data_IF_822834596576
#
_entry.id   IF_822834596576
#
_cell.length_a   1.000
_cell.length_b   1.000
_cell.length_c   1.000
_cell.angle_alpha   90.00
_cell.angle_beta   90.00
_cell.angle_gamma   90.00
#
_symmetry.space_group_name_H-M   'P 1'
#
loop_
_entity.id
_entity.type
_entity.pdbx_description
1 polymer ?
#
# COMPACT_ATOMS: atom_id res chain seq x y z
N UNK A 1 -42.31 12.78 20.79
CA UNK A 1 -41.26 13.06 21.83
C UNK A 1 -40.28 13.93 20.32
N UNK A 2 -39.68 14.73 20.68
CA UNK A 2 -38.58 15.27 19.76
C UNK A 2 -37.15 14.21 20.41
N UNK A 3 -36.42 13.76 19.34
CA UNK A 3 -35.32 13.23 18.89
C UNK A 3 -34.67 14.47 19.57
N UNK A 4 -33.74 14.62 20.36
CA UNK A 4 -32.86 16.04 20.77
C UNK A 4 -31.66 15.02 20.21
N UNK A 5 -31.09 15.23 19.06
CA UNK A 5 -29.92 14.93 18.00
C UNK A 5 -28.53 15.32 18.98
N UNK A 6 -27.99 15.09 20.06
CA UNK A 6 -27.22 14.78 20.77
C UNK A 6 -26.38 15.32 19.63
N UNK A 7 -25.34 16.82 19.49
CA UNK A 7 -24.50 16.97 18.95
C UNK A 7 -23.58 15.95 19.45
N UNK A 8 -22.16 15.72 18.66
CA UNK A 8 -21.12 15.03 18.76
C UNK A 8 -20.27 16.07 19.56
N UNK A 9 -20.18 15.37 20.75
CA UNK A 9 -19.04 16.56 21.30
C UNK A 9 -18.13 16.82 20.57
N UNK A 10 -18.23 18.46 20.63
CA UNK A 10 -17.31 19.27 19.62
C UNK A 10 -15.80 19.16 20.34
N UNK A 11 -14.21 19.22 19.94
CA UNK A 11 -13.46 19.06 20.55
C UNK A 11 -12.78 20.23 19.13
N UNK A 12 -11.22 20.92 20.16
CA UNK A 12 -10.77 21.54 19.59
C UNK A 12 -9.19 20.94 19.07
N UNK A 13 -9.39 21.09 17.58
CA UNK A 13 -7.78 20.44 16.97
C UNK A 13 -6.11 20.78 17.97
N UNK A 14 -5.71 20.37 18.08
CA UNK A 14 -4.45 19.85 18.75
C UNK A 14 -2.82 20.48 17.88
N UNK A 15 -1.97 20.38 18.65
CA UNK A 15 -0.73 20.49 17.83
C UNK A 15 -0.49 19.79 17.36
N UNK A 16 -0.90 18.62 17.50
CA UNK A 16 -0.12 16.99 16.97
C UNK A 16 -1.90 16.12 16.33
N UNK A 17 -2.54 16.17 15.06
CA UNK A 17 -3.31 15.51 14.80
C UNK A 17 -2.43 14.36 13.62
N UNK A 18 -3.37 13.35 13.65
CA UNK A 18 -3.10 12.26 11.96
C UNK A 18 -4.37 12.80 11.62
N UNK A 19 -4.64 12.39 9.62
CA UNK A 19 -5.20 12.73 8.71
C UNK A 19 -6.17 12.31 9.00
N UNK A 20 -6.76 11.36 9.98
CA UNK A 20 -8.04 10.62 10.21
C UNK A 20 -8.44 11.51 11.44
N UNK A 21 -7.71 11.96 12.48
CA UNK A 21 -8.51 12.51 14.03
C UNK A 21 -8.95 13.81 13.13
N UNK A 22 -8.26 14.39 12.20
CA UNK A 22 -8.46 15.98 11.22
C UNK A 22 -10.04 15.55 10.82
N UNK A 23 -9.83 15.06 9.70
CA UNK A 23 -10.98 14.47 9.22
C UNK A 23 -12.45 14.56 10.28
N UNK A 24 -12.55 13.63 11.01
CA UNK A 24 -13.05 13.08 12.28
C UNK A 24 -13.15 14.49 12.53
N UNK A 25 -12.42 15.02 13.21
CA UNK A 25 -12.73 16.62 13.96
C UNK A 25 -13.81 17.74 12.67
N UNK A 26 -13.03 17.68 11.49
CA UNK A 26 -13.93 18.58 10.16
C UNK A 26 -15.35 18.15 10.35
N UNK A 27 -15.37 16.91 10.02
CA UNK A 27 -16.86 16.44 9.39
C UNK A 27 -17.45 16.58 10.42
N UNK A 28 -17.41 16.55 11.95
CA UNK A 28 -18.13 16.85 12.90
C UNK A 28 -18.11 18.63 13.51
N UNK A 29 -17.20 19.50 12.87
CA UNK A 29 -17.31 20.85 12.76
C UNK A 29 -18.29 21.45 11.60
N UNK A 30 -18.33 20.59 10.53
CA UNK A 30 -19.30 21.01 9.43
C UNK A 30 -20.98 20.48 9.96
N UNK A 31 -21.08 19.32 10.16
CA UNK A 31 -22.10 18.61 10.91
C UNK A 31 -22.84 20.01 11.63
N UNK A 32 -22.13 20.37 13.16
CA UNK A 32 -22.34 21.14 13.67
C UNK A 32 -22.84 22.47 13.78
N UNK A 33 -21.93 23.20 12.55
CA UNK A 33 -22.00 24.61 11.73
C UNK A 33 -23.66 24.70 11.00
N UNK A 34 -23.40 23.14 10.51
CA UNK A 34 -25.53 23.09 9.38
C UNK A 34 -26.46 23.09 10.43
N UNK A 35 -26.04 22.20 11.60
CA UNK A 35 -27.35 22.81 12.60
C UNK A 35 -27.87 24.14 12.54
N UNK A 36 -27.34 25.05 12.56
CA UNK A 36 -27.62 26.42 12.84
C UNK A 36 -27.93 26.82 10.78
N UNK A 37 -29.18 26.79 10.44
CA UNK A 37 -29.61 27.26 9.02
C UNK A 37 -29.54 28.85 8.73
N UNK A 38 -28.60 29.65 9.15
CA UNK A 38 -28.14 30.99 9.10
C UNK A 38 -26.41 30.53 7.88
N UNK A 39 -26.02 29.72 8.43
CA UNK A 39 -24.42 29.13 8.25
C UNK A 39 -24.49 28.12 6.92
N UNK A 40 -26.05 27.79 6.99
CA UNK A 40 -25.79 26.49 5.28
C UNK A 40 -25.45 27.65 4.04
N UNK A 41 -26.00 29.03 3.88
CA UNK A 41 -25.85 29.36 2.61
C UNK A 41 -23.73 29.55 2.67
N UNK A 42 -23.26 29.33 3.36
CA UNK A 42 -21.77 29.71 3.23
C UNK A 42 -20.85 28.62 3.72
N UNK A 43 -21.42 27.17 3.68
CA UNK A 43 -21.03 25.79 3.83
C UNK A 43 -20.83 25.15 2.69
N UNK A 44 -21.58 25.51 1.52
CA UNK A 44 -21.56 25.23 0.11
C UNK A 44 -20.50 25.58 -0.79
N UNK A 45 -19.99 24.15 -1.43
CA UNK A 45 -18.44 24.49 -1.90
C UNK A 45 -19.01 25.36 -3.09
N UNK A 46 -17.83 25.97 -3.35
CA UNK A 46 -17.98 27.44 -4.24
C UNK A 46 -18.63 28.60 -4.03
N UNK A 47 -19.27 28.73 -2.65
CA UNK A 47 -19.52 30.02 -2.31
C UNK A 47 -17.92 30.90 -1.61
N UNK A 48 -17.92 32.42 -2.68
CA UNK A 48 -16.82 32.81 -2.47
C UNK A 48 -17.46 34.21 -1.61
N UNK A 49 -16.24 34.66 -0.18
CA UNK A 49 -16.40 36.10 -0.02
C UNK A 49 -15.03 36.82 -0.40
N UNK A 50 -15.46 38.13 0.30
CA UNK A 50 -14.17 38.74 -0.04
C UNK A 50 -13.19 39.04 0.93
N UNK A 51 -11.97 38.98 0.93
CA UNK A 51 -10.72 39.54 2.22
C UNK A 51 -10.99 40.63 2.79
N UNK A 52 -11.25 40.64 4.26
CA UNK A 52 -11.33 41.91 4.76
C UNK A 52 -10.23 43.37 4.41
N UNK A 53 -10.32 44.07 3.35
CA UNK A 53 -9.33 44.79 3.31
C UNK A 53 -10.15 46.46 3.99
N UNK A 54 -8.75 47.07 3.94
CA UNK A 54 -9.39 48.80 4.61
C UNK A 54 -10.63 49.91 4.22
N UNK A 55 -10.89 49.39 2.83
CA UNK A 55 -11.78 50.27 2.18
C UNK A 55 -13.10 49.58 2.23
N UNK A 56 -13.98 50.58 2.17
CA UNK A 56 -15.50 50.63 2.66
C UNK A 56 -15.99 49.47 1.63
N UNK A 57 -15.77 49.23 0.72
CA UNK A 57 -16.63 48.47 -0.01
C UNK A 57 -16.25 47.13 -0.13
N UNK A 58 -15.13 46.64 0.79
CA UNK A 58 -14.68 45.23 1.03
C UNK A 58 -15.12 44.71 2.09
N UNK A 59 -15.78 45.89 3.09
CA UNK A 59 -16.18 45.47 4.53
C UNK A 59 -17.48 44.50 4.24
N UNK A 60 -17.99 44.90 3.00
CA UNK A 60 -19.35 44.00 3.05
C UNK A 60 -18.96 42.64 2.46
N UNK A 61 -17.90 41.97 2.25
CA UNK A 61 -17.40 40.69 1.88
C UNK A 61 -17.53 40.56 0.29
N UNK A 62 -18.18 41.30 -0.52
CA UNK A 62 -18.60 40.97 -1.90
C UNK A 62 -20.20 40.71 -1.99
N UNK A 63 -21.18 40.46 -0.23
CA UNK A 63 -22.55 40.64 -0.47
C UNK A 63 -23.38 41.53 -0.82
N UNK A 64 -24.59 41.20 -1.31
CA UNK A 64 -25.42 42.09 -1.73
C UNK A 64 -27.08 41.95 -0.37
N UNK A 65 -27.91 42.91 -1.03
CA UNK A 65 -29.03 42.27 -0.08
C UNK A 65 -29.93 41.10 -1.07
N UNK A 66 -30.58 40.42 -0.06
CA UNK A 66 -31.89 39.85 -0.92
C UNK A 66 -32.65 40.81 -2.02
N UNK A 67 -32.89 40.16 -3.14
CA UNK A 67 -33.76 40.54 -3.94
C UNK A 67 -35.20 40.07 -4.05
N UNK A 68 -36.39 40.82 -4.61
CA UNK A 68 -37.78 40.61 -4.25
C UNK A 68 -38.24 38.44 -5.00
N UNK A 69 -37.08 38.01 -4.88
CA UNK A 69 -37.40 36.81 -5.03
C UNK A 69 -37.32 35.78 -3.74
N UNK A 70 -36.44 36.06 -2.85
CA UNK A 70 -37.06 35.95 -1.41
C UNK A 70 -37.96 36.38 -0.93
N UNK A 71 -39.01 35.54 0.05
CA UNK A 71 -39.70 36.06 0.88
C UNK A 71 -39.75 37.42 1.52
N UNK A 72 -40.46 38.16 2.03
CA UNK A 72 -40.51 39.36 2.71
C UNK A 72 -39.71 38.95 4.19
N UNK A 73 -40.33 37.85 4.51
CA UNK A 73 -39.65 37.56 5.84
C UNK A 73 -38.90 37.18 6.12
N UNK A 74 -38.14 36.34 5.09
CA UNK A 74 -36.65 35.81 4.96
C UNK A 74 -35.32 36.72 4.61
N UNK A 75 -36.31 37.65 3.82
CA UNK A 75 -34.98 38.64 3.21
C UNK A 75 -33.93 38.93 4.32
N UNK A 76 -32.62 39.09 3.86
CA UNK A 76 -31.59 39.35 4.64
C UNK A 76 -30.64 40.51 4.24
N UNK A 77 -30.09 41.51 4.84
CA UNK A 77 -29.52 42.94 4.33
C UNK A 77 -28.29 42.19 4.13
N UNK A 78 -26.83 42.60 3.50
CA UNK A 78 -25.64 42.21 3.44
C UNK A 78 -25.25 42.26 5.34
N UNK A 79 -25.34 43.44 5.42
CA UNK A 79 -24.77 43.55 6.83
C UNK A 79 -25.52 42.47 7.83
N UNK A 80 -26.00 41.47 7.81
CA UNK A 80 -26.88 40.78 8.12
C UNK A 80 -25.96 39.35 7.93
N UNK A 81 -25.94 39.04 6.06
CA UNK A 81 -25.42 38.08 5.78
C UNK A 81 -23.52 38.19 6.33
N UNK A 82 -23.26 39.57 6.12
CA UNK A 82 -21.48 39.85 7.18
C UNK A 82 -21.31 39.00 8.63
N UNK A 83 -22.30 39.44 9.09
CA UNK A 83 -22.69 39.31 10.73
C UNK A 83 -22.25 37.80 10.69
N UNK A 84 -23.83 37.20 9.88
CA UNK A 84 -23.80 35.52 10.08
C UNK A 84 -22.20 34.67 9.67
N UNK A 85 -22.02 35.51 8.41
CA UNK A 85 -20.57 35.07 8.22
C UNK A 85 -19.26 35.26 8.84
N UNK A 86 -19.24 36.49 9.73
CA UNK A 86 -18.54 36.41 10.89
C UNK A 86 -18.78 35.69 12.05
N UNK A 87 -19.65 35.29 12.46
CA UNK A 87 -20.13 34.30 13.17
C UNK A 87 -19.79 32.87 13.15
N UNK A 88 -19.77 32.79 11.66
CA UNK A 88 -19.32 31.17 11.63
C UNK A 88 -17.83 30.76 11.70
N UNK A 89 -17.15 32.33 10.66
CA UNK A 89 -15.40 31.98 11.00
C UNK A 89 -15.38 31.62 12.44
N UNK A 90 -15.56 33.09 13.17
CA UNK A 90 -15.53 33.09 14.56
C UNK A 90 -15.83 31.49 15.21
N UNK A 91 -16.66 30.71 14.92
CA UNK A 91 -16.40 29.33 15.80
C UNK A 91 -15.81 28.85 15.19
N UNK A 92 -15.33 28.65 13.85
CA UNK A 92 -14.28 28.03 13.27
C UNK A 92 -12.96 28.06 13.82
N UNK A 93 -12.73 29.37 14.21
CA UNK A 93 -11.50 29.90 14.57
C UNK A 93 -11.63 29.47 16.43
N UNK A 94 -12.61 28.86 16.98
CA UNK A 94 -12.59 28.79 18.41
C UNK A 94 -12.67 27.20 18.69
N UNK A 95 -12.35 26.21 17.40
CA UNK A 95 -12.05 25.14 17.67
C UNK A 95 -11.12 24.94 17.03
N UNK A 96 -10.37 25.56 16.30
CA UNK A 96 -9.17 25.44 15.61
C UNK A 96 -8.43 26.46 16.38
N UNK A 97 -7.77 26.53 17.67
CA UNK A 97 -6.65 27.68 18.19
C UNK A 97 -5.06 27.32 17.68
N UNK A 98 -5.06 26.29 17.05
CA UNK A 98 -3.53 26.43 16.43
C UNK A 98 -3.64 27.10 15.56
N UNK A 99 -4.68 27.69 14.15
CA UNK A 99 -4.55 28.86 13.27
C UNK A 99 -4.62 30.36 13.68
N UNK A 100 -3.96 31.14 13.37
CA UNK A 100 -4.72 32.65 13.97
C UNK A 100 -5.81 32.97 13.23
N UNK A 101 -6.59 33.43 14.24
CA UNK A 101 -7.72 34.03 13.98
C UNK A 101 -7.82 35.00 13.24
N UNK A 102 -7.10 35.52 12.81
CA UNK A 102 -7.26 36.66 11.44
C UNK A 102 -6.75 35.89 10.68
N UNK A 103 -5.72 35.22 10.23
CA UNK A 103 -6.13 34.60 8.93
C UNK A 103 -7.11 33.81 8.66
N UNK A 104 -8.25 33.09 9.44
CA UNK A 104 -9.26 32.40 9.23
C UNK A 104 -10.52 33.53 9.03
N UNK A 105 -10.49 34.35 9.90
CA UNK A 105 -11.35 35.61 9.75
C UNK A 105 -11.27 36.90 8.01
N UNK A 106 -9.65 36.86 8.43
CA UNK A 106 -9.95 37.88 7.48
C UNK A 106 -9.45 37.76 6.25
N UNK A 107 -8.38 36.90 6.09
CA UNK A 107 -7.38 36.50 4.79
C UNK A 107 -7.59 35.24 3.93
N UNK A 108 -9.08 34.68 4.55
CA UNK A 108 -9.43 33.59 3.70
C UNK A 108 -10.84 34.07 2.64
N UNK A 109 -11.26 33.41 1.72
CA UNK A 109 -12.19 33.73 0.80
C UNK A 109 -13.13 32.90 0.62
N UNK A 110 -13.10 31.56 1.13
CA UNK A 110 -14.27 30.64 1.24
C UNK A 110 -14.00 29.67 1.97
N UNK A 111 -14.89 28.55 2.30
CA UNK A 111 -15.00 27.41 3.28
C UNK A 111 -14.08 25.96 3.05
N UNK A 112 -13.55 26.09 1.84
CA UNK A 112 -12.39 25.56 1.24
C UNK A 112 -11.13 25.88 1.44
N UNK A 113 -10.78 27.23 1.26
CA UNK A 113 -9.31 27.52 1.75
C UNK A 113 -8.96 27.79 2.99
N UNK A 114 -10.06 27.98 3.60
CA UNK A 114 -9.98 27.66 5.70
C UNK A 114 -9.50 26.02 5.64
N UNK A 115 -10.27 25.20 5.01
CA UNK A 115 -9.35 23.68 5.23
C UNK A 115 -8.41 23.74 4.99
N UNK A 116 -8.11 23.97 3.44
CA UNK A 116 -6.42 24.11 2.65
C UNK A 116 -5.58 24.07 3.79
N UNK A 117 -5.45 25.90 4.81
CA UNK A 117 -4.50 26.19 5.33
C UNK A 117 -4.25 25.39 6.79
N UNK A 118 -5.58 24.86 6.99
CA UNK A 118 -5.31 24.30 8.40
C UNK A 118 -4.60 22.77 7.98
N UNK A 119 -5.15 22.04 6.93
CA UNK A 119 -4.14 20.86 6.22
C UNK A 119 -2.51 21.39 6.04
N UNK A 120 -2.52 22.26 5.49
CA UNK A 120 -0.74 22.95 4.91
C UNK A 120 -0.47 22.67 6.48
N UNK A 121 -0.77 23.68 8.03
CA UNK A 121 -0.25 23.80 9.03
C UNK A 121 0.34 22.31 9.23
N UNK A 122 -0.08 21.32 9.47
CA UNK A 122 -0.31 19.92 9.67
C UNK A 122 0.75 19.09 9.00
N UNK A 123 0.72 19.54 7.85
CA UNK A 123 1.54 18.40 6.61
C UNK A 123 0.84 18.10 5.87
N UNK A 124 -0.80 17.95 5.87
CA UNK A 124 -1.77 16.92 5.50
C UNK A 124 -2.20 17.60 3.96
N UNK A 125 -0.75 17.47 2.91
CA UNK A 125 -1.15 17.78 1.99
C UNK A 125 -0.77 16.75 0.58
N UNK A 126 -1.30 16.03 0.28
CA UNK A 126 -1.31 15.57 -0.81
C UNK A 126 -0.57 15.88 -1.51
N UNK A 127 0.94 15.52 -1.19
CA UNK A 127 2.31 15.58 -2.33
C UNK A 127 2.13 14.90 -3.06
N UNK A 128 2.93 14.66 -4.27
CA UNK A 128 3.79 14.20 -4.97
C UNK A 128 4.92 13.03 -4.31
N UNK A 129 5.19 13.21 -3.40
CA UNK A 129 6.12 13.10 -1.93
C UNK A 129 5.44 12.01 -1.01
N UNK A 130 4.20 12.61 -0.93
CA UNK A 130 3.76 11.56 0.00
C UNK A 130 3.14 10.15 -0.97
N UNK A 131 3.05 9.84 -2.27
CA UNK A 131 2.75 8.89 -2.50
C UNK A 131 3.78 8.19 -2.55
N UNK A 132 5.23 8.62 -2.90
CA UNK A 132 6.45 8.05 -2.74
C UNK A 132 6.54 7.19 -1.41
N UNK A 133 5.85 7.28 0.04
CA UNK A 133 5.89 6.99 0.84
C UNK A 133 5.05 5.68 0.87
N UNK A 134 4.11 5.30 0.33
CA UNK A 134 3.72 4.35 -0.38
C UNK A 134 4.57 2.73 -0.40
N UNK A 135 6.16 2.90 -0.62
CA UNK A 135 7.16 2.41 -0.58
C UNK A 135 7.01 1.82 0.47
N UNK A 136 7.21 2.40 1.41
CA UNK A 136 7.67 1.60 2.75
C UNK A 136 6.70 0.62 3.80
N UNK A 137 5.50 0.88 2.88
CA UNK A 137 4.41 -0.12 3.02
C UNK A 137 4.88 -1.62 2.88
N UNK A 138 5.21 -2.22 4.01
CA UNK A 138 5.44 -3.49 3.88
C UNK A 138 4.84 -4.35 5.12
N UNK A 139 4.57 -5.72 4.88
CA UNK A 139 4.03 -7.14 5.31
C UNK A 139 4.74 -6.93 6.58
N UNK A 140 4.30 -6.85 8.07
CA UNK A 140 4.98 -7.05 9.14
C UNK A 140 4.71 -8.13 9.94
N UNK A 141 5.93 -9.20 10.63
CA UNK A 141 5.77 -10.37 10.80
C UNK A 141 4.62 -10.07 12.51
N UNK A 142 3.85 -11.49 11.79
CA UNK A 142 2.52 -11.59 12.78
C UNK A 142 1.10 -10.82 12.04
N UNK A 143 1.70 -9.86 11.50
CA UNK A 143 0.11 -9.11 10.78
C UNK A 143 -0.43 -9.98 10.29
N UNK A 144 -2.30 -9.57 10.47
CA UNK A 144 -3.22 -10.42 9.51
C UNK A 144 -2.67 -9.72 7.83
N UNK A 145 -3.01 -10.45 6.66
CA UNK A 145 -2.88 -10.39 5.47
C UNK A 145 -3.75 -8.90 5.49
N UNK A 146 -5.34 -9.13 6.10
CA UNK A 146 -6.32 -8.64 5.64
C UNK A 146 -5.85 -6.84 6.55
N UNK A 147 -5.31 -6.72 7.64
CA UNK A 147 -4.74 -5.81 8.23
C UNK A 147 -3.96 -4.98 7.19
N UNK A 148 -3.13 -5.22 5.99
CA UNK A 148 -1.98 -4.98 5.18
C UNK A 148 -3.12 -4.30 4.23
N UNK A 149 -3.77 -5.03 3.88
CA UNK A 149 -4.63 -4.64 2.54
C UNK A 149 -5.61 -3.32 3.33
N UNK A 150 -6.12 -3.27 4.33
CA UNK A 150 -6.89 -2.28 4.70
C UNK A 150 -5.45 -0.84 4.86
N UNK A 151 -4.48 -1.68 5.00
CA UNK A 151 -3.30 0.23 5.59
C UNK A 151 -3.13 0.10 4.27
N UNK A 152 -2.42 -0.46 2.81
CA UNK A 152 -2.77 -0.22 1.26
C UNK A 152 -3.89 0.59 0.83
N UNK A 153 -4.95 0.18 1.12
CA UNK A 153 -6.29 0.99 0.53
C UNK A 153 -7.09 2.61 1.25
N UNK A 154 -6.12 2.38 2.42
CA UNK A 154 -6.35 4.02 3.59
C UNK A 154 -5.36 4.56 2.54
N UNK A 155 -4.07 4.28 2.58
CA UNK A 155 -2.67 5.12 1.92
C UNK A 155 -3.07 5.35 0.39
N UNK A 156 -4.37 4.70 -0.31
CA UNK A 156 -4.49 5.05 -1.80
C UNK A 156 -5.59 5.82 -2.02
N UNK A 157 -6.93 5.67 -0.41
CA UNK A 157 -8.08 6.54 -0.87
C UNK A 157 -7.29 7.83 -0.08
N UNK A 158 -6.60 8.08 1.17
CA UNK A 158 -5.82 9.45 1.44
C UNK A 158 -4.98 9.59 0.49
N UNK A 159 -5.03 9.33 -0.60
CA UNK A 159 -3.79 9.63 -1.83
C UNK A 159 -4.61 10.36 -2.80
N UNK A 160 -6.09 10.14 -3.21
CA UNK A 160 -6.80 10.23 -4.05
C UNK A 160 -6.70 11.38 -4.45
N UNK A 161 -6.70 12.12 -5.78
CA UNK A 161 -6.46 13.57 -5.89
C UNK A 161 -8.33 14.04 -6.00
N UNK A 162 -8.02 15.39 -5.03
CA UNK A 162 -8.94 15.90 -5.14
C UNK A 162 -8.95 17.49 -5.44
N UNK A 163 -10.61 18.39 -6.43
CA UNK A 163 -10.54 19.53 -6.34
C UNK A 163 -9.92 20.44 -4.78
N UNK A 164 -9.34 21.21 -5.07
CA UNK A 164 -8.69 22.19 -3.92
C UNK A 164 -7.80 21.90 -3.09
N UNK A 165 -7.22 20.72 -3.61
CA UNK A 165 -5.58 20.24 -3.18
C UNK A 165 -4.23 21.04 -3.27
N UNK A 166 -4.56 22.08 -4.07
CA UNK A 166 -3.40 22.43 -4.52
C UNK A 166 -2.27 22.09 -5.22
N UNK A 167 -2.48 20.67 -5.70
CA UNK A 167 -1.57 20.28 -6.54
C UNK A 167 -1.97 20.04 -8.11
N UNK A 168 -1.00 20.39 -8.87
CA UNK A 168 -1.61 19.95 -10.44
C UNK A 168 -1.37 18.56 -10.54
N UNK A 169 -1.76 18.36 -11.52
CA UNK A 169 -1.46 16.87 -12.49
C UNK A 169 -1.13 17.41 -13.94
N UNK A 170 -0.03 16.68 -14.84
CA UNK A 170 0.51 17.44 -15.94
C UNK A 170 0.13 18.79 -15.96
N UNK A 171 0.71 19.80 -14.87
CA UNK A 171 0.58 21.12 -15.35
C UNK A 171 -0.48 21.79 -15.08
N UNK A 172 -2.09 21.05 -14.94
CA UNK A 172 -3.46 21.12 -15.06
C UNK A 172 -4.05 21.39 -13.48
N UNK A 173 -4.50 22.08 -13.04
CA UNK A 173 -5.74 21.64 -11.83
C UNK A 173 -6.63 20.73 -12.02
N UNK A 174 -6.15 20.31 -10.57
CA UNK A 174 -7.08 18.88 -10.70
C UNK A 174 -9.13 19.77 -10.58
N UNK A 175 -9.83 19.40 -11.57
CA UNK A 175 -11.71 19.76 -11.44
C UNK A 175 -12.01 18.94 -11.34
N UNK A 176 -11.84 17.60 -10.96
CA UNK A 176 -12.70 16.77 -10.48
C UNK A 176 -11.63 16.03 -9.38
N UNK A 177 -12.68 15.10 -8.23
CA UNK A 177 -12.25 14.51 -6.69
C UNK A 177 -11.90 12.91 -8.03
N UNK A 178 -10.98 12.67 -7.50
CA UNK A 178 -10.57 11.30 -8.21
C UNK A 178 -11.32 10.03 -7.38
N UNK A 179 -12.06 9.68 -8.30
CA UNK A 179 -12.58 7.92 -8.08
C UNK A 179 -11.66 6.48 -8.18
N UNK A 180 -11.58 6.18 -6.94
CA UNK A 180 -10.83 4.74 -6.79
C UNK A 180 -11.19 4.01 -8.50
N UNK A 181 -10.21 3.90 -9.40
CA UNK A 181 -10.77 3.54 -10.64
C UNK A 181 -10.63 1.88 -10.36
N UNK A 182 -11.48 0.86 -11.05
CA UNK A 182 -11.21 -0.61 -11.28
C UNK A 182 -9.23 -0.78 -11.44
N UNK A 183 -8.88 -0.53 -12.01
CA UNK A 183 -7.53 -0.73 -12.33
C UNK A 183 -6.52 -0.19 -11.27
N UNK A 184 -6.74 0.76 -10.59
CA UNK A 184 -5.77 1.01 -9.11
C UNK A 184 -6.33 0.02 -8.23
N UNK A 185 -7.89 -0.58 -8.00
CA UNK A 185 -8.16 -1.60 -7.16
C UNK A 185 -7.24 -2.88 -7.49
N UNK A 186 -7.52 -3.16 -8.84
CA UNK A 186 -6.68 -4.54 -9.24
C UNK A 186 -5.17 -4.25 -8.87
N UNK A 187 -4.34 -3.25 -9.23
CA UNK A 187 -3.14 -3.31 -8.70
C UNK A 187 -2.71 -3.26 -6.87
N UNK A 188 -3.89 -2.95 -6.12
CA UNK A 188 -3.54 -2.77 -4.95
C UNK A 188 -3.90 -4.34 -4.85
N UNK A 189 -4.53 -4.92 -5.35
CA UNK A 189 -4.69 -6.37 -4.83
C UNK A 189 -3.20 -6.91 -4.98
N UNK A 190 -2.84 -6.27 -6.69
CA UNK A 190 -1.61 -7.17 -7.03
C UNK A 190 -0.24 -6.32 -5.89
N UNK A 191 -0.39 -5.70 -5.33
CA UNK A 191 0.55 -5.48 -4.50
C UNK A 191 0.60 -5.98 -3.43
N UNK A 192 -1.02 -6.05 -2.54
CA UNK A 192 -0.99 -7.13 -1.05
C UNK A 192 -0.52 -8.21 -1.17
N UNK A 193 -0.73 -8.80 -2.77
CA UNK A 193 -0.30 -10.11 -2.80
C UNK A 193 1.27 -10.58 -2.97
N UNK A 194 1.90 -9.29 -3.52
CA UNK A 194 3.72 -9.54 -3.63
C UNK A 194 4.13 -9.33 -2.31
N UNK A 195 3.85 -8.34 -2.08
CA UNK A 195 4.30 -7.84 -0.26
C UNK A 195 3.86 -9.28 0.75
N UNK A 196 2.76 -9.92 0.66
CA UNK A 196 2.66 -11.27 1.53
C UNK A 196 4.00 -12.03 0.87
N UNK A 197 4.12 -12.30 -0.03
CA UNK A 197 4.97 -13.33 -0.96
C UNK A 197 5.12 -13.20 -1.98
N UNK A 198 6.57 -13.15 -2.70
CA UNK A 198 6.86 -12.82 -3.74
C UNK A 198 6.14 -13.78 -5.40
N UNK A 199 5.86 -15.24 -5.54
CA UNK A 199 5.56 -15.99 -5.75
C UNK A 199 4.05 -16.07 -5.75
N UNK A 200 3.12 -15.18 -4.91
CA UNK A 200 2.30 -15.38 -4.72
C UNK A 200 1.19 -15.17 -6.11
N UNK A 201 1.29 -14.14 -6.40
CA UNK A 201 0.66 -13.52 -7.71
C UNK A 201 0.64 -14.79 -9.29
N UNK A 202 1.44 -15.45 -9.13
CA UNK A 202 1.59 -16.90 -10.16
C UNK A 202 1.24 -17.58 -9.94
N UNK A 203 1.26 -18.04 -8.56
CA UNK A 203 0.39 -19.34 -7.92
C UNK A 203 -1.59 -19.42 -8.30
N UNK A 204 -1.75 -17.51 -7.90
CA UNK A 204 -3.18 -16.83 -8.34
C UNK A 204 -3.67 -17.33 -9.54
N UNK A 205 -2.39 -16.76 -10.51
CA UNK A 205 -2.79 -16.88 -11.65
C UNK A 205 -3.12 -18.00 -12.09
N UNK A 206 -2.46 -19.41 -11.87
CA UNK A 206 -2.75 -20.71 -12.06
C UNK A 206 -3.80 -21.08 -11.39
N UNK A 207 -4.17 -20.93 -10.13
CA UNK A 207 -5.41 -21.58 -10.16
C UNK A 207 -6.82 -20.97 -9.71
N UNK A 208 -6.56 -19.38 -9.95
CA UNK A 208 -8.03 -18.68 -10.54
C UNK A 208 -7.76 -18.34 -12.11
N UNK A 209 -6.76 -19.14 -12.73
CA UNK A 209 -6.96 -18.27 -14.26
C UNK A 209 -8.08 -18.89 -14.92
N UNK A 210 -9.18 -19.54 -14.84
CA UNK A 210 -10.77 -19.50 -15.32
C UNK A 210 -11.86 -18.22 -14.67
N UNK A 211 -11.50 -17.65 -13.35
CA UNK A 211 -12.64 -17.12 -12.81
C UNK A 211 -11.73 -15.49 -13.47
N UNK A 212 -10.49 -15.29 -13.64
CA UNK A 212 -9.89 -13.77 -14.25
C UNK A 212 -10.08 -14.01 -15.54
N UNK A 213 -11.28 -14.90 -16.33
CA UNK A 213 -11.03 -14.48 -17.45
C UNK A 213 -12.41 -13.37 -17.40
N UNK A 214 -13.18 -13.58 -16.56
CA UNK A 214 -14.67 -12.79 -16.20
C UNK A 214 -14.62 -12.00 -15.24
N UNK A 215 -13.81 -12.46 -14.23
CA UNK A 215 -13.69 -10.93 -12.96
C UNK A 215 -12.50 -10.61 -12.81
N UNK A 216 -12.26 -9.44 -12.55
CA UNK A 216 -11.38 -8.66 -12.24
C UNK A 216 -11.01 -9.07 -11.14
N UNK A 217 -9.60 -8.87 -10.71
CA UNK A 217 -8.67 -9.28 -9.09
C UNK A 217 -8.89 -9.15 -8.22
N UNK A 218 -9.56 -7.89 -7.63
CA UNK A 218 -10.54 -7.50 -6.71
C UNK A 218 -11.65 -8.51 -6.28
N UNK A 219 -12.42 -8.43 -7.73
CA UNK A 219 -13.95 -8.93 -7.70
C UNK A 219 -13.34 -10.59 -6.81
N UNK A 220 -11.97 -11.36 -7.13
CA UNK A 220 -11.67 -12.30 -6.51
C UNK A 220 -11.48 -11.98 -5.24
N UNK A 221 -11.20 -10.91 -4.43
CA UNK A 221 -10.33 -11.04 -3.39
C UNK A 221 -10.41 -11.64 -2.18
N UNK A 222 -11.58 -11.99 -1.63
CA UNK A 222 -12.58 -12.50 -0.93
C UNK A 222 -12.12 -14.03 -0.69
N UNK A 223 -12.30 -14.45 -2.25
CA UNK A 223 -12.09 -15.88 -2.35
C UNK A 223 -10.53 -16.11 -2.32
N UNK A 224 -9.56 -15.49 -2.64
CA UNK A 224 -8.69 -15.66 -2.33
C UNK A 224 -7.61 -15.88 -0.80
N UNK A 225 -8.87 -14.38 -0.32
CA UNK A 225 -8.57 -14.22 1.24
C UNK A 225 -9.01 -15.35 1.80
N UNK A 226 -9.84 -16.48 1.38
CA UNK A 226 -9.97 -17.22 2.44
C UNK A 226 -9.09 -18.44 2.62
N UNK A 227 -8.50 -18.41 1.28
CA UNK A 227 -7.71 -19.57 0.46
C UNK A 227 -6.05 -19.38 0.95
N UNK A 228 -6.03 -18.26 1.61
CA UNK A 228 -4.53 -17.82 1.51
C UNK A 228 -3.60 -18.48 2.28
N UNK A 229 -4.12 -18.83 3.51
CA UNK A 229 -3.03 -19.56 4.56
C UNK A 229 -2.56 -21.32 3.45
N UNK A 230 -3.44 -21.85 2.66
CA UNK A 230 -3.71 -23.19 2.18
C UNK A 230 -2.71 -22.48 0.81
N UNK A 231 -2.63 -21.68 0.20
CA UNK A 231 -1.71 -21.00 -0.66
C UNK A 231 -0.44 -20.85 -0.24
N UNK A 232 -0.06 -20.58 0.98
CA UNK A 232 1.47 -19.57 1.85
C UNK A 232 2.00 -21.31 2.57
N UNK A 233 0.77 -22.37 2.37
CA UNK A 233 1.71 -23.49 2.92
C UNK A 233 1.53 -24.23 1.78
N UNK A 234 1.31 -24.23 0.63
CA UNK A 234 2.04 -24.90 -1.04
C UNK A 234 2.75 -24.40 -1.13
N UNK A 235 3.20 -22.94 -1.11
CA UNK A 235 4.40 -22.26 -1.17
C UNK A 235 4.95 -22.82 -0.37
N UNK A 236 5.10 -22.70 0.69
CA UNK A 236 6.20 -23.82 2.17
C UNK A 236 6.47 -24.66 1.17
N UNK A 237 5.37 -25.77 1.08
CA UNK A 237 6.12 -26.86 0.76
C UNK A 237 6.72 -27.13 -0.83
N UNK A 238 6.33 -26.52 -1.92
CA UNK A 238 7.04 -26.14 -2.69
C UNK A 238 8.56 -25.72 -3.07
N UNK A 239 8.91 -24.92 -1.96
CA UNK A 239 10.51 -24.01 -1.66
C UNK A 239 11.17 -25.48 -0.93
N UNK A 240 10.21 -25.76 0.06
CA UNK A 240 11.14 -27.20 0.65
C UNK A 240 11.36 -28.24 -0.46
N UNK A 241 10.63 -28.76 -1.38
CA UNK A 241 10.83 -29.59 -2.30
C UNK A 241 12.14 -29.06 -2.88
N UNK A 242 12.27 -27.92 -3.60
CA UNK A 242 12.93 -27.14 -4.29
C UNK A 242 14.24 -27.38 -3.83
N UNK A 243 14.28 -27.22 -2.34
CA UNK A 243 15.75 -27.43 -1.48
C UNK A 243 15.97 -28.73 -1.27
N UNK A 244 15.56 -29.31 -0.90
CA UNK A 244 15.55 -31.35 -1.14
C UNK A 244 16.33 -31.55 -2.25
N UNK A 245 15.34 -31.18 -3.60
CA UNK A 245 16.46 -31.53 -4.63
C UNK A 245 17.50 -30.96 -5.04
N UNK A 246 18.03 -29.92 -4.70
CA UNK A 246 18.85 -29.23 -4.61
C UNK A 246 19.91 -30.18 -3.69
N UNK A 247 19.72 -30.16 -2.82
CA UNK A 247 20.72 -30.60 -2.00
C UNK A 247 21.46 -32.41 -2.01
N UNK A 248 19.75 -32.71 -2.76
CA UNK A 248 20.14 -34.46 -3.34
C UNK A 248 21.26 -34.04 -4.81
N UNK A 249 21.41 -32.82 -5.31
CA UNK A 249 22.36 -32.31 -6.67
C UNK A 249 23.78 -32.43 -5.77
N UNK A 250 23.87 -32.04 -4.58
CA UNK A 250 24.99 -31.16 -3.81
C UNK A 250 25.72 -32.25 -2.75
N UNK A 251 25.66 -33.49 -2.82
CA UNK A 251 26.23 -34.87 -2.79
C UNK A 251 27.46 -34.70 -3.53
N UNK A 252 28.84 -34.35 -3.49
CA UNK A 252 29.19 -34.99 -4.02
C UNK A 252 29.10 -36.17 -4.55
N UNK A 253 28.86 -36.92 -5.55
CA UNK A 253 29.05 -37.80 -6.43
C UNK A 253 30.34 -38.60 -5.98
N UNK A 254 30.80 -39.05 -4.95
CA UNK A 254 32.08 -39.88 -4.51
C UNK A 254 32.46 -40.11 -5.76
N UNK A 255 33.30 -39.82 -6.22
CA UNK A 255 33.81 -40.31 -7.86
C UNK A 255 34.17 -41.84 -7.65
N UNK A 256 32.83 -42.43 -8.21
CA UNK A 256 32.88 -44.08 -8.88
C UNK A 256 34.05 -43.34 -9.35
N UNK A 257 35.19 -43.97 -9.18
CA UNK A 257 36.31 -43.71 -10.21
C UNK A 257 35.66 -44.40 -11.57
N UNK A 258 36.11 -43.03 -12.27
CA UNK A 258 35.87 -43.83 -13.99
C UNK A 258 36.73 -44.73 -13.96
N UNK A 259 36.15 -46.10 -14.39
CA UNK A 259 36.25 -47.31 -14.39
C UNK A 259 37.65 -47.49 -15.78
N UNK A 260 38.67 -46.75 -15.55
CA UNK A 260 39.51 -46.71 -16.48
C UNK A 260 39.66 -48.65 -17.08
N UNK A 261 39.56 -48.62 -18.24
CA UNK A 261 40.00 -49.71 -18.75
C UNK A 261 41.14 -50.17 -18.44
N UNK A 262 41.59 -51.08 -17.62
CA UNK A 262 42.88 -51.51 -16.73
C UNK A 262 43.54 -52.18 -18.46
N UNK A 263 43.92 -51.93 -19.20
CA UNK A 263 44.60 -52.45 -20.21
C UNK A 263 45.42 -53.61 -19.40
N UNK A 264 45.00 -54.47 -20.14
CA UNK A 264 45.48 -56.06 -19.56
C UNK A 264 46.76 -56.35 -20.08
N UNK A 265 47.59 -55.16 -19.37
CA UNK A 265 48.83 -55.57 -19.01
C UNK A 265 49.23 -57.34 -18.47
N UNK A 266 49.63 -58.04 -18.85
CA UNK A 266 49.77 -59.34 -18.07
C UNK A 266 51.13 -58.77 -17.31
N UNK A 267 50.54 -58.86 -16.00
CA UNK A 267 51.82 -58.92 -14.88
C UNK A 267 51.12 -60.03 -13.73
N UNK A 268 52.57 -60.84 -13.63
CA UNK A 268 52.77 -61.57 -12.65
C UNK A 268 53.80 -61.59 -10.98
N UNK A 269 52.56 -61.69 -10.11
CA UNK A 269 53.01 -61.31 -9.16
C UNK A 269 53.80 -61.49 -8.21
N UNK A 270 54.15 -62.34 -8.47
CA UNK A 270 55.70 -63.13 -8.10
C UNK A 270 57.18 -62.65 -8.58
N UNK A 271 57.10 -62.36 -9.61
CA UNK A 271 58.06 -61.47 -10.38
C UNK A 271 57.99 -60.40 -9.96
N UNK A 272 56.96 -59.60 -10.44
CA UNK A 272 56.83 -58.11 -9.54
C UNK A 272 57.24 -58.03 -7.96
N UNK A 273 57.06 -58.65 -7.51
CA UNK A 273 57.70 -58.96 -5.72
C UNK A 273 59.01 -58.96 -6.05
N UNK A 274 59.44 -59.92 -6.86
CA UNK A 274 60.74 -59.83 -6.28
C UNK A 274 61.58 -59.12 -7.34
N UNK A 275 60.69 -58.68 -8.09
CA UNK A 275 61.74 -57.22 -8.75
C UNK A 275 62.39 -57.63 -10.52
N UNK A 276 61.58 -58.79 -10.93
CA UNK A 276 62.22 -59.17 -12.00
C UNK A 276 61.16 -58.68 -13.00
N UNK A 277 61.52 -58.57 -14.51
CA UNK A 277 60.26 -59.13 -15.58
C UNK A 277 59.06 -59.48 -15.52
N UNK A 278 58.05 -58.77 -15.02
CA UNK A 278 56.91 -59.46 -14.62
C UNK A 278 55.95 -59.47 -15.86
N UNK A 279 56.06 -59.35 -16.68
CA UNK A 279 54.99 -59.13 -18.02
C UNK A 279 54.90 -60.30 -18.65
N UNK A 280 54.51 -61.31 -17.92
CA UNK A 280 54.00 -62.57 -18.14
C UNK A 280 52.74 -62.78 -17.09
N UNK A 281 51.75 -63.97 -17.71
CA UNK A 281 50.99 -64.60 -16.39
C UNK A 281 51.76 -65.79 -15.39
N UNK A 282 50.93 -65.35 -14.02
CA UNK A 282 51.41 -66.64 -13.34
C UNK A 282 51.60 -68.20 -13.71
N UNK A 283 50.96 -68.49 -14.67
CA UNK A 283 50.80 -70.10 -15.27
C UNK A 283 52.11 -70.45 -16.00
N UNK A 284 52.87 -69.40 -16.77
CA UNK A 284 54.23 -68.98 -17.51
C UNK A 284 55.06 -68.83 -16.49
N UNK A 285 55.25 -68.77 -15.61
CA UNK A 285 56.31 -68.12 -14.95
C UNK A 285 57.30 -69.33 -14.78
N UNK A 286 58.19 -69.21 -14.90
CA UNK A 286 59.51 -70.25 -14.81
C UNK A 286 60.15 -70.11 -13.25
N UNK A 287 60.20 -69.04 -12.46
CA UNK A 287 60.03 -69.40 -10.98
C UNK A 287 59.05 -69.86 -10.64
N UNK A 288 58.19 -70.09 -11.05
CA UNK A 288 56.57 -70.83 -10.02
C UNK A 288 57.25 -72.36 -10.32
N UNK A 289 56.40 -72.77 -8.55
CA UNK A 289 57.04 -74.66 -8.42
C UNK A 289 56.61 -75.17 -8.86
N UNK A 290 56.80 -75.98 -9.18
CA UNK A 290 55.95 -77.14 -10.57
C UNK A 290 55.15 -77.97 -9.29
N UNK A 291 54.89 -78.03 -8.04
CA UNK A 291 54.30 -78.70 -7.41
C UNK A 291 52.96 -77.91 -7.42
N UNK A 292 53.27 -76.33 -7.42
CA UNK A 292 52.13 -75.21 -7.19
C UNK A 292 51.43 -75.12 -8.76
N UNK A 293 52.06 -75.49 -9.84
CA UNK A 293 51.63 -75.66 -11.13
C UNK A 293 49.90 -76.26 -11.23
N UNK A 294 50.22 -77.70 -10.12
CA UNK A 294 49.48 -79.00 -10.65
C UNK A 294 47.87 -77.77 -10.24
N UNK A 295 47.76 -77.13 -9.48
CA UNK A 295 46.78 -76.30 -9.19
C UNK A 295 45.68 -75.68 -10.27
N UNK A 296 46.83 -74.99 -11.06
CA UNK A 296 46.33 -73.83 -11.64
C UNK A 296 45.72 -74.56 -13.54
N UNK A 297 46.18 -75.92 -13.68
CA UNK A 297 45.77 -76.64 -14.47
C UNK A 297 44.34 -76.95 -14.02
N UNK A 298 43.33 -76.26 -14.12
CA UNK A 298 41.96 -76.74 -14.47
C UNK A 298 41.08 -75.92 -15.62
#
# INVERSE_FOLDING_TARGET
MASSTRALTQWCLTKIETVNTFENWLQNLIYTLSLNKNFAPFLVSGTKWEKKTKTTTTTQKGFENDGEEVPEGNRKTREQKVSMLELMLGQIANYCPIISRNTIIKNTSSIDNIWQIIRLHYGFQITGAHFVDFDAIHYDPGERPEDLYQRLMAFIEDSLLGKDMGITHHDEDIEDDEELSPILENLLILTWLRLIHPELPQLIKQRYGTELRKRTLVSIKTEISQALESLLEELHTTEEAKIMRAAVKRFPKTKQSSFVPRSNFKSCPRCKSAGRPDRHFLSQCTYFPQQDRQFMAI
#
